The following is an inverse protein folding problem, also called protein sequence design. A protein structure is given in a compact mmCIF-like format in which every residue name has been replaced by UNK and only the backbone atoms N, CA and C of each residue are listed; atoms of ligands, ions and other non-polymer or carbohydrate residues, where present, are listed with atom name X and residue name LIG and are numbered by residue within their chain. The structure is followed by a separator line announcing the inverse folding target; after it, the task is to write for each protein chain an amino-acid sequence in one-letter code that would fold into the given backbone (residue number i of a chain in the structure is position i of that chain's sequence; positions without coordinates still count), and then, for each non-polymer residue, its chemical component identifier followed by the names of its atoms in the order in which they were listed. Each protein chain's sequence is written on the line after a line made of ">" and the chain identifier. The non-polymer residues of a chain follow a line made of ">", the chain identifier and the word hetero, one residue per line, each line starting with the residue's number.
data_IF_303778528484
#
_entry.id   IF_303778528484
#
_cell.length_a   1.000
_cell.length_b   1.000
_cell.length_c   1.000
_cell.angle_alpha   90.00
_cell.angle_beta   90.00
_cell.angle_gamma   90.00
#
_symmetry.space_group_name_H-M   'P 1'
#
loop_
_entity.id
_entity.type
_entity.pdbx_description
1 polymer ?
#
# COMPACT_ATOMS: atom_id res chain seq x y z
N UNK A 1 21.15 -43.95 48.80
CA UNK A 1 20.46 -42.70 49.11
C UNK A 1 21.67 -41.91 48.11
N UNK A 2 23.12 -41.84 48.44
CA UNK A 2 23.48 -40.90 47.38
C UNK A 2 23.73 -40.48 46.08
N UNK A 3 23.23 -41.54 45.04
CA UNK A 3 22.66 -41.60 43.82
C UNK A 3 21.48 -40.51 43.82
N UNK A 4 20.55 -40.67 44.74
CA UNK A 4 18.87 -40.72 44.48
C UNK A 4 19.33 -38.56 44.54
N UNK A 5 19.90 -38.60 45.46
CA UNK A 5 20.04 -36.86 45.82
C UNK A 5 21.13 -36.00 44.89
N UNK A 6 22.01 -36.91 43.52
CA UNK A 6 22.57 -36.08 42.85
C UNK A 6 21.43 -36.00 41.34
N UNK A 7 20.56 -37.02 41.14
CA UNK A 7 19.48 -36.85 40.34
C UNK A 7 18.72 -35.46 40.66
N UNK A 8 17.97 -35.31 42.01
CA UNK A 8 17.36 -34.49 42.40
C UNK A 8 18.01 -33.07 41.95
N UNK A 9 19.17 -32.98 42.62
CA UNK A 9 20.49 -31.56 42.06
C UNK A 9 20.50 -31.14 40.58
N UNK A 10 20.40 -32.36 39.60
CA UNK A 10 20.40 -32.29 38.22
C UNK A 10 18.80 -31.67 37.54
N UNK A 11 18.12 -32.25 38.35
CA UNK A 11 16.61 -31.73 38.11
C UNK A 11 16.03 -30.43 38.56
N UNK A 12 17.08 -29.80 39.68
CA UNK A 12 16.46 -28.85 40.14
C UNK A 12 17.09 -27.36 39.30
N UNK A 13 18.03 -27.94 38.69
CA UNK A 13 19.33 -26.74 38.35
C UNK A 13 18.71 -26.48 36.77
N UNK A 14 17.88 -27.90 36.35
CA UNK A 14 17.35 -27.68 34.84
C UNK A 14 16.06 -26.91 34.85
N UNK A 15 15.66 -26.63 35.48
CA UNK A 15 14.39 -26.25 35.85
C UNK A 15 14.83 -25.10 36.27
N UNK A 16 15.44 -24.28 36.47
CA UNK A 16 16.16 -22.86 36.69
C UNK A 16 17.34 -22.17 35.38
N UNK A 17 16.96 -22.27 34.51
CA UNK A 17 17.41 -22.32 33.10
C UNK A 17 15.99 -21.83 31.75
N UNK A 18 15.14 -22.26 32.18
CA UNK A 18 13.66 -21.70 31.28
C UNK A 18 14.01 -19.99 31.67
N UNK A 19 15.06 -19.64 31.20
CA UNK A 19 14.78 -18.04 30.91
C UNK A 19 13.26 -17.88 30.17
N UNK A 20 12.35 -17.26 30.21
CA UNK A 20 10.85 -16.75 29.68
C UNK A 20 11.99 -16.71 28.00
N UNK A 21 11.33 -17.57 26.98
CA UNK A 21 11.78 -17.41 25.96
C UNK A 21 10.98 -16.05 25.61
N UNK A 22 11.86 -14.56 24.98
CA UNK A 22 11.26 -13.80 24.71
C UNK A 22 10.68 -14.39 23.07
N UNK A 23 9.06 -14.63 23.50
CA UNK A 23 8.80 -14.71 21.94
C UNK A 23 9.42 -13.51 21.25
N UNK A 24 9.68 -14.15 19.83
CA UNK A 24 10.52 -12.82 19.06
C UNK A 24 9.09 -11.68 18.33
N UNK A 25 8.88 -10.73 18.62
CA UNK A 25 7.81 -9.95 18.23
C UNK A 25 7.50 -10.70 16.84
N UNK A 26 7.75 -11.57 16.15
CA UNK A 26 7.57 -11.92 14.74
C UNK A 26 6.38 -13.74 14.96
N UNK A 27 6.69 -13.49 16.01
CA UNK A 27 5.70 -14.84 16.20
C UNK A 27 4.72 -14.87 16.40
N UNK A 28 4.39 -13.82 16.61
CA UNK A 28 2.58 -12.72 16.69
C UNK A 28 1.83 -12.46 15.45
N UNK A 29 2.73 -12.34 14.09
CA UNK A 29 2.35 -11.54 13.40
C UNK A 29 1.31 -13.08 12.60
N UNK A 30 0.21 -11.94 12.16
CA UNK A 30 -0.66 -12.98 10.90
C UNK A 30 0.25 -13.77 10.01
N UNK A 31 -0.47 -14.94 9.61
CA UNK A 31 -0.05 -15.62 7.82
C UNK A 31 0.33 -14.95 7.16
N UNK A 32 -0.61 -14.04 7.03
CA UNK A 32 -0.48 -13.44 5.58
C UNK A 32 0.97 -12.02 5.59
N UNK A 33 1.10 -11.84 7.07
CA UNK A 33 2.03 -10.65 6.94
C UNK A 33 3.63 -11.40 7.15
N UNK A 34 3.50 -12.63 7.88
CA UNK A 34 4.66 -13.29 8.07
C UNK A 34 5.19 -14.04 6.32
N UNK A 35 3.72 -14.18 5.27
CA UNK A 35 4.36 -14.45 4.66
C UNK A 35 4.80 -13.76 3.48
N UNK A 36 4.37 -12.64 3.35
CA UNK A 36 4.66 -11.28 2.54
C UNK A 36 5.99 -10.19 3.07
N UNK A 37 6.20 -10.38 4.64
CA UNK A 37 7.55 -10.22 5.29
C UNK A 37 8.71 -11.24 4.43
N UNK A 38 8.36 -12.69 4.42
CA UNK A 38 9.53 -13.48 3.87
C UNK A 38 9.56 -12.88 2.43
N UNK A 39 8.53 -12.57 1.52
CA UNK A 39 8.88 -11.80 0.43
C UNK A 39 9.88 -10.95 0.20
N UNK A 40 9.21 -10.00 0.93
CA UNK A 40 10.60 -8.66 1.59
C UNK A 40 11.93 -9.30 1.60
N UNK A 41 11.88 -10.08 2.74
CA UNK A 41 13.45 -10.86 3.02
C UNK A 41 14.11 -11.26 2.02
N UNK A 42 13.94 -10.84 0.61
CA UNK A 42 14.54 -11.76 -0.64
C UNK A 42 15.24 -10.63 -0.85
N UNK A 43 15.23 -9.37 -1.07
CA UNK A 43 15.22 -8.41 -2.08
C UNK A 43 16.89 -8.13 -2.10
N UNK A 44 17.88 -8.40 -0.78
CA UNK A 44 19.23 -8.24 -1.37
C UNK A 44 19.42 -9.06 -2.15
N UNK A 45 19.27 -10.48 -2.08
CA UNK A 45 19.37 -11.71 -3.48
C UNK A 45 18.97 -10.90 -5.27
N UNK A 46 17.98 -10.75 -4.92
CA UNK A 46 17.34 -9.82 -5.92
C UNK A 46 18.84 -8.82 -6.85
N UNK A 47 19.12 -8.11 -5.73
CA UNK A 47 19.84 -6.86 -6.14
C UNK A 47 21.19 -7.24 -6.56
N UNK A 48 21.84 -8.94 -6.02
CA UNK A 48 23.03 -8.91 -6.38
C UNK A 48 22.65 -10.03 -7.89
N UNK A 49 21.52 -10.26 -8.54
CA UNK A 49 21.16 -10.74 -9.77
C UNK A 49 20.56 -10.23 -10.30
N UNK A 50 19.99 -9.15 -10.29
CA UNK A 50 19.25 -8.04 -11.06
C UNK A 50 20.19 -6.57 -11.69
N UNK A 51 20.30 -6.40 -12.42
CA UNK A 51 20.59 -4.58 -12.69
C UNK A 51 19.09 -4.11 -12.05
N UNK A 52 19.46 -3.02 -11.58
CA UNK A 52 18.56 -2.17 -10.77
C UNK A 52 19.09 -0.56 -10.32
N UNK A 53 18.32 -0.17 -10.19
CA UNK A 53 18.09 1.10 -9.64
C UNK A 53 17.75 1.66 -8.77
N UNK A 54 18.78 2.68 -7.52
CA UNK A 54 18.20 2.95 -6.14
C UNK A 54 17.64 4.45 -6.27
N UNK A 55 16.65 4.90 -5.56
CA UNK A 55 16.76 6.40 -5.30
C UNK A 55 16.88 6.71 -3.70
N UNK A 56 17.47 7.79 -2.86
CA UNK A 56 16.91 7.63 -1.51
C UNK A 56 15.84 8.62 -2.06
N UNK A 57 14.99 8.59 -0.52
CA UNK A 57 13.69 9.45 -0.44
C UNK A 57 14.13 10.87 0.45
N UNK A 58 13.69 11.82 0.27
CA UNK A 58 13.61 12.84 0.46
C UNK A 58 13.74 13.48 2.24
N UNK A 59 12.84 12.95 2.62
CA UNK A 59 12.40 13.35 4.27
C UNK A 59 13.16 12.70 5.27
N UNK A 60 13.50 11.28 4.83
CA UNK A 60 13.61 9.93 5.86
C UNK A 60 15.55 9.47 5.04
N UNK A 61 15.83 9.91 4.31
CA UNK A 61 17.09 9.16 3.32
C UNK A 61 16.92 7.93 3.22
N UNK A 62 16.13 7.08 3.36
CA UNK A 62 15.61 5.88 3.14
C UNK A 62 16.07 5.04 1.60
N UNK A 63 17.26 4.15 1.38
CA UNK A 63 17.43 3.58 0.20
C UNK A 63 16.16 3.02 -0.36
N UNK A 64 15.45 3.32 -1.57
CA UNK A 64 14.47 2.41 -2.15
C UNK A 64 14.58 2.05 -3.71
N UNK A 65 14.30 0.73 -4.12
CA UNK A 65 14.61 0.61 -5.15
C UNK A 65 13.20 0.89 -6.11
N UNK A 66 14.17 1.86 -6.98
CA UNK A 66 13.01 2.20 -8.06
C UNK A 66 12.63 1.65 -9.27
N UNK A 67 13.50 0.39 -10.04
CA UNK A 67 13.59 -0.29 -10.86
C UNK A 67 14.51 -1.58 -10.67
N UNK A 68 13.56 -2.75 -10.89
CA UNK A 68 14.34 -4.11 -11.23
C UNK A 68 14.66 -4.57 -12.80
N UNK A 69 15.19 -4.91 -13.24
CA UNK A 69 15.21 -5.38 -14.77
C UNK A 69 15.16 -6.50 -15.01
N UNK A 70 13.69 -6.64 -15.48
CA UNK A 70 13.22 -7.97 -16.20
C UNK A 70 14.35 -8.55 -17.21
N UNK A 71 15.75 -9.29 -17.59
CA UNK A 71 16.36 -10.22 -17.94
C UNK A 71 15.56 -10.59 -19.46
N UNK A 72 15.48 -9.93 -19.91
CA UNK A 72 14.42 -10.34 -21.20
C UNK A 72 15.49 -10.35 -22.60
N UNK A 73 16.18 -11.10 -23.20
CA UNK A 73 16.88 -10.98 -24.16
C UNK A 73 15.84 -9.74 -25.47
N UNK A 74 16.53 -8.93 -26.30
CA UNK A 74 15.61 -8.22 -26.73
C UNK A 74 15.28 -9.30 -28.21
N UNK A 75 13.89 -8.94 -28.81
CA UNK A 75 13.45 -9.60 -30.09
C UNK A 75 12.73 -8.65 -30.48
N UNK A 76 12.49 -8.74 -31.62
CA UNK A 76 10.76 -8.84 -32.68
C UNK A 76 10.19 -9.54 -33.08
N UNK A 77 9.08 -8.93 -33.27
CA UNK A 77 8.01 -10.09 -33.59
C UNK A 77 7.10 -9.43 -34.90
N UNK A 78 7.10 -10.37 -35.76
CA UNK A 78 6.19 -10.09 -37.30
C UNK A 78 4.95 -9.71 -36.83
N UNK A 79 3.79 -9.30 -37.56
CA UNK A 79 2.41 -9.65 -37.69
C UNK A 79 1.86 -10.95 -37.06
N UNK A 80 1.09 -11.06 -36.36
CA UNK A 80 0.52 -12.41 -35.84
C UNK A 80 1.42 -13.32 -35.13
N UNK A 81 2.61 -13.16 -35.20
CA UNK A 81 3.39 -13.52 -34.70
C UNK A 81 3.64 -13.09 -32.88
N UNK A 82 3.71 -14.75 -32.08
CA UNK A 82 3.60 -14.78 -30.46
C UNK A 82 4.78 -15.00 -29.66
N UNK A 83 5.11 -14.81 -29.00
CA UNK A 83 6.48 -15.26 -27.82
C UNK A 83 5.64 -15.19 -26.26
N UNK A 84 5.71 -16.26 -25.80
CA UNK A 84 5.42 -15.96 -24.41
C UNK A 84 6.68 -15.62 -23.80
N UNK A 85 6.79 -14.91 -22.47
CA UNK A 85 8.02 -14.49 -21.78
C UNK A 85 7.53 -15.01 -20.19
N UNK A 86 7.85 -15.40 -19.74
CA UNK A 86 8.02 -15.82 -18.51
C UNK A 86 8.42 -14.97 -16.98
N UNK A 87 7.73 -14.45 -16.17
CA UNK A 87 7.77 -13.78 -15.37
C UNK A 87 8.92 -15.06 -14.19
N UNK A 88 10.49 -14.16 -13.93
CA UNK A 88 10.92 -14.88 -13.09
C UNK A 88 10.57 -15.01 -11.47
N UNK A 89 10.70 -16.37 -11.19
CA UNK A 89 9.90 -16.22 -9.83
C UNK A 89 10.08 -15.16 -8.38
N UNK A 90 11.09 -15.31 -8.16
CA UNK A 90 11.57 -14.50 -7.19
C UNK A 90 11.47 -13.16 -7.80
N UNK A 91 11.29 -12.82 -8.92
CA UNK A 91 10.36 -11.34 -9.05
C UNK A 91 9.15 -11.13 -8.78
N UNK A 92 8.26 -12.29 -9.25
CA UNK A 92 6.74 -12.56 -9.01
C UNK A 92 6.45 -12.64 -7.44
N UNK A 93 7.49 -13.37 -7.01
CA UNK A 93 7.38 -13.16 -5.55
C UNK A 93 7.68 -11.59 -4.54
N UNK A 94 8.09 -11.17 -5.41
CA UNK A 94 8.48 -9.41 -4.48
C UNK A 94 7.00 -8.37 -5.29
N UNK A 95 6.42 -8.69 -6.40
CA UNK A 95 5.90 -7.82 -7.55
C UNK A 95 5.37 -7.28 -6.44
N UNK A 96 4.67 -7.03 -5.18
CA UNK A 96 3.60 -6.28 -4.23
C UNK A 96 4.18 -5.33 -4.15
N UNK A 97 5.31 -4.92 -4.09
CA UNK A 97 6.52 -4.31 -3.60
C UNK A 97 6.31 -2.73 -4.67
N UNK A 98 6.08 -3.18 -5.36
CA UNK A 98 5.92 -2.10 -7.20
C UNK A 98 4.81 -1.61 -7.56
N UNK A 99 4.93 -0.47 -8.89
CA UNK A 99 3.65 -0.54 -8.70
C UNK A 99 3.32 -0.89 -10.17
N UNK A 100 4.53 -1.46 -11.09
CA UNK A 100 4.08 -1.98 -12.56
C UNK A 100 5.14 -2.61 -13.11
N UNK A 101 4.95 -3.66 -14.06
CA UNK A 101 6.01 -3.29 -15.08
C UNK A 101 5.90 -2.40 -16.51
N UNK A 102 7.24 -2.34 -16.62
CA UNK A 102 7.27 -1.32 -17.82
C UNK A 102 7.88 -2.35 -19.03
N UNK A 103 7.45 -2.24 -20.45
CA UNK A 103 7.70 -2.65 -21.51
C UNK A 103 8.57 -1.77 -22.09
N UNK A 104 9.62 -1.99 -22.61
CA UNK A 104 10.01 -1.05 -23.80
C UNK A 104 10.56 -1.32 -25.41
N UNK A 105 10.24 -0.51 -26.01
CA UNK A 105 10.06 -1.50 -27.48
C UNK A 105 9.91 0.17 -28.49
N UNK A 106 9.23 -0.69 -29.29
CA UNK A 106 8.03 0.19 -30.60
C UNK A 106 7.38 -1.18 -30.86
N UNK A 107 6.47 -0.47 -31.52
CA UNK A 107 4.84 -0.68 -32.09
C UNK A 107 3.92 -1.13 -31.33
N UNK A 108 3.76 -0.98 -30.12
CA UNK A 108 3.05 -1.31 -29.07
C UNK A 108 1.36 -0.50 -29.39
N UNK A 109 1.37 1.00 -29.82
CA UNK A 109 0.32 0.88 -30.53
C UNK A 109 -0.83 1.01 -32.10
N UNK A 110 -0.04 -0.29 -32.36
CA UNK A 110 -0.49 -0.93 -33.31
C UNK A 110 -0.46 -2.15 -33.69
N UNK A 111 -0.42 -3.13 -32.22
CA UNK A 111 -0.75 -4.38 -31.88
C UNK A 111 -1.54 -4.77 -31.21
N UNK A 112 -2.15 -5.88 -30.79
CA UNK A 112 -2.87 -6.67 -30.06
C UNK A 112 -2.21 -6.01 -28.24
N UNK A 113 -2.98 -5.91 -27.27
CA UNK A 113 -2.88 -5.76 -25.95
C UNK A 113 -2.07 -7.28 -25.52
N UNK A 114 -0.98 -6.61 -24.70
CA UNK A 114 0.08 -7.59 -24.37
C UNK A 114 -1.24 -8.55 -23.46
N UNK A 115 -0.81 -9.75 -23.38
CA UNK A 115 -2.00 -10.74 -22.20
C UNK A 115 -0.63 -11.19 -21.07
N UNK A 116 -1.53 -11.63 -20.57
CA UNK A 116 -1.22 -12.31 -19.23
C UNK A 116 -1.83 -13.83 -19.05
N UNK A 117 -0.83 -14.84 -18.30
CA UNK A 117 -0.76 -16.36 -17.97
C UNK A 117 -0.92 -16.23 -16.31
N UNK A 118 -1.71 -16.78 -15.53
CA UNK A 118 -1.47 -16.74 -14.30
C UNK A 118 -1.73 -18.29 -14.39
N UNK A 119 -0.97 -19.44 -13.62
CA UNK A 119 -0.63 -20.27 -13.12
C UNK A 119 -2.60 -21.17 -12.86
N UNK A 120 -3.09 -19.72 -11.92
CA UNK A 120 -4.58 -20.42 -11.15
C UNK A 120 -5.43 -20.35 -12.29
N UNK A 121 -5.48 -19.47 -13.67
CA UNK A 121 -6.38 -19.25 -14.01
C UNK A 121 -5.89 -18.95 -15.62
N UNK A 122 -5.39 -19.66 -16.15
CA UNK A 122 -4.62 -19.81 -17.28
C UNK A 122 -4.81 -18.35 -18.33
N UNK A 123 -4.67 -18.04 -19.07
CA UNK A 123 -4.87 -16.74 -19.51
C UNK A 123 -5.45 -16.00 -19.48
N UNK A 124 -5.96 -15.13 -18.86
CA UNK A 124 -6.63 -13.34 -18.38
C UNK A 124 -7.08 -12.45 -19.20
N UNK A 125 -6.27 -12.74 -20.40
CA UNK A 125 -6.83 -11.72 -21.69
C UNK A 125 -5.73 -10.78 -21.42
N UNK A 126 -6.26 -9.81 -21.98
CA UNK A 126 -5.50 -8.34 -22.00
C UNK A 126 -5.01 -7.58 -21.08
N UNK A 127 -3.72 -7.31 -20.46
CA UNK A 127 -3.24 -6.58 -19.41
C UNK A 127 -2.39 -5.23 -19.74
N UNK A 128 -3.37 -4.25 -19.27
CA UNK A 128 -2.47 -3.24 -19.62
C UNK A 128 -3.02 -1.90 -18.75
N UNK A 129 -2.25 -1.15 -18.24
CA UNK A 129 -2.20 0.60 -17.86
C UNK A 129 -2.91 0.92 -18.48
N UNK A 130 -3.63 2.08 -17.91
CA UNK A 130 -4.08 3.30 -18.93
C UNK A 130 -2.81 4.01 -20.16
N UNK A 131 -1.98 4.13 -20.09
CA UNK A 131 -0.88 4.57 -20.49
C UNK A 131 -0.26 3.40 -21.87
N UNK A 132 -0.15 3.50 -22.67
CA UNK A 132 0.23 2.77 -24.23
C UNK A 132 0.48 3.91 -24.70
N UNK A 133 1.82 4.03 -24.98
CA UNK A 133 2.80 4.41 -26.04
C UNK A 133 3.17 3.50 -27.16
N UNK A 134 3.57 4.14 -28.80
CA UNK A 134 4.37 3.46 -29.47
C UNK A 134 5.93 2.23 -28.52
N UNK A 135 6.37 3.43 -27.74
CA UNK A 135 7.76 2.74 -27.29
C UNK A 135 7.87 2.55 -26.10
N UNK A 136 6.30 2.59 -25.19
CA UNK A 136 6.59 2.13 -23.88
C UNK A 136 5.05 1.54 -23.63
N UNK A 137 5.10 0.51 -22.97
CA UNK A 137 3.63 -0.31 -22.49
C UNK A 137 3.69 -0.23 -21.04
N UNK A 138 2.77 -0.07 -20.40
CA UNK A 138 2.40 -0.61 -18.45
C UNK A 138 1.85 -1.41 -18.34
N UNK A 139 2.25 -2.45 -17.60
CA UNK A 139 0.78 -3.42 -17.08
C UNK A 139 1.04 -3.10 -15.55
N UNK A 140 -0.01 -2.40 -14.55
CA UNK A 140 -0.29 -2.76 -13.30
C UNK A 140 -0.08 -4.01 -12.86
N UNK A 141 0.69 -4.30 -11.47
CA UNK A 141 0.71 -5.58 -10.50
C UNK A 141 -0.47 -5.60 -10.42
N UNK A 142 -1.64 -4.96 -9.76
CA UNK A 142 -2.64 -5.05 -9.51
C UNK A 142 -3.62 -6.09 -10.34
N UNK A 143 -2.98 -6.06 -11.62
CA UNK A 143 -3.23 -6.97 -12.95
C UNK A 143 -3.59 -8.63 -12.39
N UNK A 144 -2.22 -9.10 -11.57
CA UNK A 144 -1.95 -9.91 -10.54
C UNK A 144 -2.10 -10.25 -9.13
N UNK A 145 -3.55 -10.60 -9.09
CA UNK A 145 -3.98 -11.37 -7.66
C UNK A 145 -2.93 -11.96 -6.98
N UNK A 146 -2.27 -11.71 -6.38
CA UNK A 146 -0.72 -12.41 -5.38
C UNK A 146 -1.19 -12.36 -4.18
N UNK A 147 -1.64 -13.84 -4.17
CA UNK A 147 -1.82 -14.45 -2.60
C UNK A 147 -0.59 -14.84 -2.12
N UNK A 148 0.54 -14.68 -1.07
CA UNK A 148 1.20 -15.47 -1.09
C UNK A 148 1.58 -16.65 0.00
N UNK A 149 0.84 -16.49 0.37
CA UNK A 149 0.46 -17.94 1.33
C UNK A 149 -0.14 -18.97 0.43
N UNK A 150 -0.90 -18.73 -0.31
CA UNK A 150 -1.65 -19.51 -1.78
C UNK A 150 -0.36 -19.90 -2.48
N UNK A 151 0.28 -18.94 -2.79
CA UNK A 151 1.60 -19.45 -3.47
C UNK A 151 2.69 -20.14 -2.59
N UNK A 152 2.68 -19.50 -1.37
CA UNK A 152 3.60 -20.68 -0.56
C UNK A 152 2.94 -22.13 -0.83
N UNK A 153 1.99 -22.56 -0.63
CA UNK A 153 1.28 -23.74 -0.30
C UNK A 153 1.67 -24.38 -1.77
N UNK A 154 1.93 -23.62 -2.25
CA UNK A 154 1.99 -24.46 -4.45
C UNK A 154 3.73 -25.13 -3.93
N UNK A 155 4.60 -25.01 -2.86
CA UNK A 155 5.48 -25.71 -2.97
C UNK A 155 6.63 -25.13 -4.03
N UNK A 156 7.33 -26.15 -4.72
CA UNK A 156 8.34 -26.08 -5.26
C UNK A 156 8.19 -25.26 -6.35
N UNK A 157 6.35 -24.99 -6.65
CA UNK A 157 5.82 -24.05 -7.41
C UNK A 157 5.85 -22.95 -7.27
N UNK A 158 6.13 -22.84 -6.21
CA UNK A 158 5.75 -21.04 -5.71
C UNK A 158 6.29 -19.91 -6.97
N UNK A 159 5.17 -18.91 -6.71
CA UNK A 159 5.78 -17.92 -7.97
C UNK A 159 6.15 -18.27 -9.49
N UNK A 160 6.01 -19.13 -9.72
CA UNK A 160 6.38 -19.92 -11.21
C UNK A 160 5.44 -19.96 -11.98
N UNK A 161 5.70 -19.97 -13.53
CA UNK A 161 4.96 -20.43 -14.05
C UNK A 161 3.69 -19.15 -14.96
N UNK A 162 4.04 -17.71 -14.28
CA UNK A 162 3.08 -16.45 -14.68
C UNK A 162 4.40 -16.23 -16.01
N UNK A 163 3.10 -15.63 -17.03
CA UNK A 163 3.97 -15.12 -18.04
C UNK A 163 3.35 -13.97 -18.66
N UNK A 164 3.93 -13.14 -19.42
CA UNK A 164 3.20 -12.28 -20.61
C UNK A 164 3.32 -12.99 -21.89
N UNK A 165 2.02 -12.80 -22.79
CA UNK A 165 2.18 -13.23 -24.10
C UNK A 165 2.28 -11.75 -25.45
N UNK A 166 3.23 -11.44 -25.90
CA UNK A 166 3.50 -10.89 -26.54
C UNK A 166 2.59 -11.37 -28.15
N UNK A 167 1.98 -10.21 -28.95
CA UNK A 167 1.55 -10.88 -30.28
C UNK A 167 2.08 -9.36 -30.99
N UNK A 168 3.10 -9.84 -32.34
CA UNK A 168 3.68 -8.58 -32.67
C UNK A 168 2.67 -8.16 -33.84
N UNK A 169 2.62 -6.48 -34.70
CA UNK A 169 4.16 -6.46 -34.36
C UNK A 169 4.82 -5.87 -33.59
N UNK A 170 5.59 -6.71 -32.90
CA UNK A 170 6.64 -5.06 -32.23
C UNK A 170 7.99 -5.75 -32.00
N UNK A 171 8.37 -4.54 -31.51
CA UNK A 171 10.04 -4.79 -31.07
C UNK A 171 10.21 -4.63 -29.67
N UNK A 172 10.81 -5.17 -28.92
CA UNK A 172 10.84 -5.84 -27.57
C UNK A 172 12.50 -5.17 -26.90
N UNK A 173 12.62 -4.55 -26.51
CA UNK A 173 13.96 -4.20 -25.69
C UNK A 173 14.47 -4.21 -24.32
N UNK A 174 13.05 -4.19 -23.54
CA UNK A 174 13.50 -4.63 -22.49
C UNK A 174 12.44 -4.53 -21.59
N UNK A 175 11.95 -5.55 -20.78
CA UNK A 175 11.15 -5.50 -19.79
C UNK A 175 11.68 -5.30 -18.41
N UNK A 176 11.32 -4.09 -17.39
CA UNK A 176 11.18 -4.17 -16.10
C UNK A 176 10.41 -3.60 -15.06
N UNK A 177 10.42 -4.13 -13.61
CA UNK A 177 9.69 -3.99 -12.70
C UNK A 177 9.81 -2.82 -11.95
N UNK A 178 8.87 -1.99 -11.91
CA UNK A 178 9.25 -0.09 -11.36
C UNK A 178 7.98 0.37 -10.55
N UNK A 179 9.00 1.10 -9.21
CA UNK A 179 7.70 1.85 -8.79
C UNK A 179 7.98 2.93 -8.70
N UNK A 180 7.28 4.15 -8.93
CA UNK A 180 7.39 5.81 -9.60
C UNK A 180 7.86 6.16 -8.42
N UNK A 181 7.99 5.92 -6.95
CA UNK A 181 8.28 6.45 -5.68
C UNK A 181 9.32 5.64 -5.16
N UNK A 182 9.54 4.85 -5.35
CA UNK A 182 10.64 3.01 -5.00
C UNK A 182 10.10 2.77 -3.79
N UNK A 183 10.61 1.30 -4.06
CA UNK A 183 9.58 0.09 -3.14
C UNK A 183 10.67 0.71 -1.78
N UNK A 184 10.12 0.14 -0.64
CA UNK A 184 10.93 -0.20 0.32
C UNK A 184 11.26 -1.40 0.55
N UNK A 185 12.33 -1.60 0.72
CA UNK A 185 13.31 -3.20 0.75
C UNK A 185 12.94 -3.73 2.10
N UNK A 186 12.39 -2.82 2.99
CA UNK A 186 12.13 -3.42 4.48
C UNK A 186 10.25 -3.51 4.83
N UNK A 187 9.42 -4.20 5.05
CA UNK A 187 8.82 -4.24 5.10
C UNK A 187 8.81 -4.12 6.65
N UNK A 188 7.32 -3.32 7.35
CA UNK A 188 7.65 -2.51 8.45
C UNK A 188 6.14 -3.35 8.72
N UNK A 189 6.37 -4.14 10.06
CA UNK A 189 5.35 -4.96 10.30
C UNK A 189 4.86 -4.41 11.58
N UNK A 190 4.90 -2.81 12.13
CA UNK A 190 4.59 -2.74 13.66
C UNK A 190 3.63 -2.49 13.51
N UNK A 191 2.36 -2.39 12.56
CA UNK A 191 0.95 -2.15 12.57
C UNK A 191 -0.14 -3.77 12.70
N UNK A 192 1.10 -4.53 13.22
CA UNK A 192 0.49 -6.22 13.05
C UNK A 192 1.53 -6.68 14.57
N UNK A 193 2.33 -5.98 14.98
CA UNK A 193 3.31 -6.35 16.13
C UNK A 193 2.17 -6.35 17.70
N UNK A 194 2.65 -6.56 18.68
CA UNK A 194 2.04 -6.20 19.85
C UNK A 194 3.27 -5.09 20.34
N UNK A 195 1.82 -4.23 21.05
CA UNK A 195 2.51 -2.62 21.27
C UNK A 195 3.90 -2.92 22.37
N UNK A 196 4.82 -2.50 22.19
CA UNK A 196 5.67 -2.99 23.18
C UNK A 196 6.34 -4.19 23.42
N UNK A 197 5.58 -5.50 22.75
CA UNK A 197 6.38 -6.34 22.84
C UNK A 197 7.81 -6.85 22.65
N UNK A 198 8.52 -5.81 21.81
CA UNK A 198 10.25 -5.77 21.76
C UNK A 198 10.69 -5.24 23.45
N UNK A 199 9.95 -4.82 24.49
CA UNK A 199 10.60 -4.00 25.39
C UNK A 199 10.45 -4.97 26.42
N UNK A 200 11.59 -4.97 27.50
CA UNK A 200 11.81 -5.99 28.58
C UNK A 200 10.25 -5.44 29.70
N UNK A 201 10.08 -6.75 29.99
CA UNK A 201 8.73 -7.02 30.75
C UNK A 201 9.07 -6.54 32.07
N UNK A 202 8.84 -4.67 32.50
CA UNK A 202 8.85 -4.65 33.83
C UNK A 202 8.08 -5.46 34.88
N UNK A 203 8.87 -5.72 35.71
CA UNK A 203 8.13 -6.66 36.83
C UNK A 203 7.88 -5.26 38.10
N UNK A 204 6.77 -5.44 38.86
CA UNK A 204 6.70 -4.66 39.94
C UNK A 204 5.79 -3.44 40.40
N UNK A 205 5.55 -2.89 38.68
CA UNK A 205 4.63 -2.22 38.26
C UNK A 205 3.58 -2.14 39.12
N UNK A 206 2.92 -0.98 39.85
CA UNK A 206 1.54 -0.94 40.69
C UNK A 206 0.90 -0.18 40.16
N UNK A 207 0.11 -0.84 39.45
CA UNK A 207 -1.44 0.38 38.76
C UNK A 207 -2.00 0.78 39.91
N UNK A 208 -2.24 2.03 40.85
CA UNK A 208 -3.62 2.24 41.42
C UNK A 208 -4.48 2.89 40.87
N UNK A 209 -5.70 2.32 40.68
CA UNK A 209 -7.03 3.32 40.30
C UNK A 209 -8.22 3.60 41.40
N UNK A 210 -8.17 5.15 41.66
CA UNK A 210 -9.31 5.52 42.59
C UNK A 210 -10.49 5.81 41.67
N UNK A 211 -11.39 4.55 41.66
CA UNK A 211 -12.94 4.80 40.82
C UNK A 211 -13.80 5.67 41.78
N UNK A 212 -13.69 5.87 43.15
CA UNK A 212 -14.40 6.92 44.04
C UNK A 212 -14.15 8.56 43.93
N UNK A 213 -13.18 8.69 43.48
CA UNK A 213 -12.85 10.57 43.23
C UNK A 213 -12.88 10.91 41.72
N UNK A 214 -13.28 11.83 41.36
CA UNK A 214 -13.89 12.54 40.20
C UNK A 214 -12.60 13.25 39.66
N UNK A 215 -11.46 13.07 39.09
CA UNK A 215 -10.67 13.86 38.06
C UNK A 215 -11.43 14.67 37.44
N UNK A 216 -10.62 16.11 36.87
CA UNK A 216 -10.88 17.07 36.47
C UNK A 216 -9.87 17.61 36.10
N UNK A 217 -10.01 17.73 34.29
CA UNK A 217 -8.76 18.59 33.88
C UNK A 217 -9.29 19.60 33.04
N UNK A 218 -8.81 21.00 33.85
CA UNK A 218 -9.59 22.27 33.59
C UNK A 218 -11.16 22.01 32.84
N UNK A 219 -11.82 21.31 33.87
CA UNK A 219 -13.28 21.07 34.60
C UNK A 219 -13.85 20.29 33.80
N UNK A 220 -12.70 19.57 32.60
CA UNK A 220 -13.09 18.26 31.82
C UNK A 220 -13.68 16.79 32.81
N UNK A 221 -14.55 16.39 33.43
CA UNK A 221 -14.89 15.25 33.90
C UNK A 221 -15.30 13.99 33.10
N UNK A 222 -15.65 14.39 32.27
CA UNK A 222 -15.82 12.72 31.13
C UNK A 222 -14.58 12.89 29.95
N UNK A 223 -14.83 11.65 29.72
CA UNK A 223 -14.44 11.28 28.14
C UNK A 223 -14.86 11.86 26.85
N UNK A 224 -14.13 13.00 26.06
CA UNK A 224 -14.52 13.23 25.27
C UNK A 224 -14.30 12.24 23.54
N UNK A 225 -14.85 11.21 23.51
CA UNK A 225 -14.55 10.75 22.80
C UNK A 225 -14.47 11.26 21.16
N UNK A 226 -15.46 12.17 20.72
CA UNK A 226 -15.18 12.99 19.96
C UNK A 226 -14.35 13.35 19.24
N UNK A 227 -13.03 14.08 20.23
CA UNK A 227 -11.91 13.71 20.30
C UNK A 227 -10.97 13.28 19.91
N UNK A 228 -10.88 12.30 20.77
CA UNK A 228 -9.76 11.42 20.36
C UNK A 228 -10.41 9.85 19.19
N UNK A 229 -11.77 9.91 19.10
CA UNK A 229 -12.08 8.57 17.97
C UNK A 229 -12.56 9.50 16.59
N UNK A 230 -11.51 9.26 16.58
CA UNK A 230 -11.24 9.76 15.02
C UNK A 230 -11.33 8.81 13.76
N UNK A 231 -11.47 8.77 12.72
CA UNK A 231 -10.85 8.41 11.61
C UNK A 231 -10.25 9.24 10.31
N UNK A 232 -10.08 8.21 9.97
CA UNK A 232 -9.77 9.29 8.37
C UNK A 232 -11.25 8.65 7.31
N UNK A 233 -11.80 9.79 7.13
CA UNK A 233 -13.22 9.79 6.59
C UNK A 233 -13.03 10.51 5.15
N UNK A 234 -13.76 10.57 4.37
CA UNK A 234 -13.82 11.87 3.26
C UNK A 234 -15.34 12.35 2.85
N UNK A 235 -15.75 13.59 3.29
CA UNK A 235 -17.25 14.19 3.55
C UNK A 235 -17.57 13.70 1.50
N UNK A 236 -16.55 13.64 0.45
CA UNK A 236 -16.16 14.22 -0.86
C UNK A 236 -16.56 12.60 -1.39
N UNK A 237 -17.46 12.08 -0.80
CA UNK A 237 -17.71 10.53 -1.20
C UNK A 237 -16.66 9.47 -1.91
N UNK A 238 -15.82 9.18 -0.98
CA UNK A 238 -14.42 8.05 -1.54
C UNK A 238 -14.98 6.93 -0.96
N UNK A 239 -15.53 6.09 -1.86
CA UNK A 239 -15.58 4.68 -1.81
C UNK A 239 -15.34 3.62 -0.78
N UNK A 240 -13.85 3.81 -0.05
CA UNK A 240 -13.20 3.70 1.32
C UNK A 240 -14.46 3.79 2.52
N UNK A 241 -14.52 5.41 2.22
CA UNK A 241 -15.12 5.91 3.54
C UNK A 241 -17.21 5.37 3.66
N UNK A 242 -17.18 4.66 2.81
CA UNK A 242 -18.83 4.32 2.33
C UNK A 242 -18.66 3.08 2.89
N UNK A 243 -17.37 2.35 2.37
CA UNK A 243 -17.16 0.95 3.18
C UNK A 243 -17.06 0.66 4.38
N UNK A 244 -16.27 1.47 4.95
CA UNK A 244 -15.91 1.07 6.58
C UNK A 244 -16.19 2.29 7.35
N UNK A 245 -17.70 2.94 6.68
CA UNK A 245 -18.45 3.83 7.91
C UNK A 245 -19.22 2.62 8.81
N UNK A 246 -19.74 1.72 7.96
CA UNK A 246 -20.66 0.98 9.39
C UNK A 246 -19.57 0.24 10.86
N UNK A 247 -18.37 0.12 9.69
CA UNK A 247 -17.41 -0.46 10.72
C UNK A 247 -17.28 0.48 12.35
N UNK A 248 -17.05 1.60 11.72
CA UNK A 248 -16.58 2.51 12.27
C UNK A 248 -17.62 3.37 13.11
N UNK A 249 -18.48 3.62 12.76
CA UNK A 249 -19.50 4.06 13.55
C UNK A 249 -20.62 3.22 14.62
N UNK A 250 -20.58 1.78 14.43
CA UNK A 250 -20.67 1.09 15.28
C UNK A 250 -19.83 0.75 16.40
N UNK A 251 -18.22 1.34 16.39
CA UNK A 251 -17.16 1.61 17.38
C UNK A 251 -17.48 3.10 17.89
N UNK A 252 -18.31 3.83 17.65
CA UNK A 252 -18.51 5.49 17.85
C UNK A 252 -16.99 6.18 17.24
N UNK A 253 -16.21 6.24 16.44
CA UNK A 253 -15.34 6.64 15.33
C UNK A 253 -16.09 7.46 14.61
N UNK A 254 -15.70 8.05 14.42
CA UNK A 254 -16.17 9.25 13.69
C UNK A 254 -15.18 9.68 12.36
N UNK A 255 -15.47 10.74 11.41
CA UNK A 255 -14.52 10.95 10.53
C UNK A 255 -14.20 12.71 10.95
N UNK A 256 -13.01 12.94 11.21
CA UNK A 256 -12.87 14.29 11.80
C UNK A 256 -12.19 15.27 10.78
N UNK A 257 -11.47 14.55 9.96
CA UNK A 257 -10.66 16.28 8.60
C UNK A 257 -10.62 15.35 7.61
N UNK A 258 -10.66 16.22 6.66
CA UNK A 258 -10.27 16.49 5.12
C UNK A 258 -9.26 16.72 4.66
N UNK A 259 -8.38 16.65 4.46
CA UNK A 259 -7.75 17.85 2.79
C UNK A 259 -8.51 17.87 1.71
N UNK A 260 -8.84 18.85 1.39
CA UNK A 260 -9.16 19.70 0.11
C UNK A 260 -7.80 20.03 -0.86
N UNK A 261 -7.56 18.89 -1.94
CA UNK A 261 -6.14 19.11 -2.64
C UNK A 261 -6.92 20.60 -4.02
N UNK A 262 -6.23 21.61 -4.37
CA UNK A 262 -6.53 22.78 -5.17
C UNK A 262 -5.93 21.96 -6.66
N UNK A 263 -4.71 21.62 -6.79
CA UNK A 263 -4.08 20.66 -7.56
C UNK A 263 -4.91 20.67 -9.01
N UNK A 264 -5.64 19.74 -8.74
CA UNK A 264 -6.96 19.66 -9.77
C UNK A 264 -7.35 20.93 -10.57
N UNK A 265 -7.75 22.07 -9.78
CA UNK A 265 -7.76 23.22 -9.88
C UNK A 265 -7.33 24.46 -10.60
N UNK A 266 -5.92 24.23 -10.27
CA UNK A 266 -5.23 25.10 -10.85
C UNK A 266 -4.13 24.67 -12.01
N UNK A 267 -3.74 23.29 -12.26
CA UNK A 267 -2.90 23.09 -13.13
C UNK A 267 -3.34 22.12 -14.31
N UNK A 268 -2.48 22.45 -15.16
CA UNK A 268 -2.58 21.24 -16.08
C UNK A 268 -2.08 20.22 -16.36
N UNK A 269 -2.95 19.33 -16.81
CA UNK A 269 -2.14 18.10 -16.54
C UNK A 269 -3.48 16.64 -15.96
N UNK A 270 -4.42 17.43 -15.15
CA UNK A 270 -5.82 16.91 -14.78
C UNK A 270 -6.60 16.62 -15.86
N UNK A 271 -7.85 16.42 -15.20
CA UNK A 271 -8.99 16.30 -16.29
C UNK A 271 -9.08 17.39 -16.90
N UNK A 272 -8.99 17.56 -18.47
CA UNK A 272 -9.11 19.04 -19.06
C UNK A 272 -10.12 19.18 -19.33
N UNK A 273 -11.68 18.25 -19.34
CA UNK A 273 -13.29 18.86 -18.71
C UNK A 273 -13.09 19.48 -17.86
N UNK A 274 -12.33 19.51 -16.69
CA UNK A 274 -12.53 20.03 -15.40
C UNK A 274 -12.43 21.84 -15.85
N UNK A 275 -12.93 23.04 -15.20
CA UNK A 275 -12.83 23.99 -15.55
C UNK A 275 -11.66 24.49 -14.20
N UNK A 276 -10.99 24.74 -15.03
CA UNK A 276 -9.55 25.67 -13.82
C UNK A 276 -9.96 27.42 -13.43
N UNK A 277 -9.50 27.26 -12.18
CA UNK A 277 -9.31 28.48 -11.25
C UNK A 277 -8.67 29.78 -11.79
N UNK A 278 -9.70 30.88 -12.57
CA UNK A 278 -9.34 31.61 -13.26
C UNK A 278 -8.98 33.24 -12.18
N UNK A 279 -8.08 34.11 -12.59
CA UNK A 279 -8.50 35.22 -12.22
C UNK A 279 -9.59 36.16 -12.02
N UNK A 280 -9.86 37.05 -11.45
CA UNK A 280 -10.84 38.14 -11.19
C UNK A 280 -10.46 39.17 -12.40
N UNK A 281 -11.21 39.33 -13.46
CA UNK A 281 -10.65 40.66 -14.28
C UNK A 281 -10.92 41.61 -13.72
N UNK A 282 -11.85 41.73 -12.45
CA UNK A 282 -12.43 43.22 -11.69
C UNK A 282 -11.55 43.19 -10.18
N UNK A 283 -10.57 42.22 -9.60
CA UNK A 283 -9.86 41.98 -8.79
C UNK A 283 -8.61 41.66 -9.19
N UNK A 284 -7.21 41.70 -9.88
CA UNK A 284 -5.93 41.29 -10.20
C UNK A 284 -5.55 40.87 -8.68
N UNK A 285 -5.51 39.83 -8.61
CA UNK A 285 -4.48 38.70 -7.47
C UNK A 285 -5.67 37.91 -6.48
N UNK A 286 -6.81 38.26 -7.17
CA UNK A 286 -8.08 37.00 -6.56
C UNK A 286 -8.65 36.05 -7.18
N UNK A 287 -9.29 34.88 -7.42
CA UNK A 287 -9.57 33.96 -7.62
C UNK A 287 -11.19 34.30 -8.43
N UNK A 288 -11.48 34.12 -9.27
CA UNK A 288 -13.02 33.88 -9.57
C UNK A 288 -13.75 32.33 -9.31
N UNK A 289 -14.62 32.37 -8.08
CA UNK A 289 -15.09 30.92 -7.88
C UNK A 289 -16.29 30.12 -8.77
N UNK A 290 -16.36 30.72 -9.64
CA UNK A 290 -17.42 30.10 -10.83
C UNK A 290 -16.79 28.36 -10.61
N UNK A 291 -15.84 27.90 -11.01
CA UNK A 291 -15.28 26.87 -10.83
C UNK A 291 -15.85 25.89 -9.79
N UNK A 292 -15.76 26.50 -8.61
CA UNK A 292 -16.80 25.32 -7.16
C UNK A 292 -18.21 25.27 -7.67
N UNK A 293 -18.90 25.51 -8.87
CA UNK A 293 -20.44 25.32 -8.78
C UNK A 293 -20.12 23.86 -9.80
N UNK A 294 -19.01 24.30 -10.60
CA UNK A 294 -18.70 23.11 -11.63
C UNK A 294 -18.54 21.71 -10.46
N UNK A 295 -17.45 21.98 -10.05
CA UNK A 295 -17.30 20.96 -8.90
C UNK A 295 -17.70 20.42 -7.94
N UNK A 296 -18.66 21.25 -7.25
CA UNK A 296 -19.73 20.87 -6.04
C UNK A 296 -21.22 20.41 -6.59
N UNK A 297 -21.49 20.39 -7.93
CA UNK A 297 -22.64 20.15 -8.68
C UNK A 297 -23.65 19.00 -8.27
N UNK A 298 -22.42 18.08 -7.88
CA UNK A 298 -22.97 17.08 -7.89
C UNK A 298 -23.04 16.57 -5.93
N UNK A 299 -22.60 17.40 -5.20
CA UNK A 299 -21.97 17.44 -3.97
C UNK A 299 -23.22 17.17 -2.63
N UNK A 300 -24.35 17.37 -3.18
CA UNK A 300 -25.47 16.99 -2.28
C UNK A 300 -25.88 15.55 -1.92
N UNK A 301 -25.82 14.74 -3.24
CA UNK A 301 -26.14 13.26 -2.93
C UNK A 301 -25.03 12.75 -1.69
N UNK A 302 -23.74 13.48 -2.10
CA UNK A 302 -22.38 12.94 -1.02
C UNK A 302 -22.83 12.83 0.20
N UNK A 303 -23.04 15.00 0.49
CA UNK A 303 -23.40 15.18 2.13
C UNK A 303 -24.64 14.41 2.33
N UNK A 304 -25.74 13.99 1.55
CA UNK A 304 -26.59 13.36 2.18
C UNK A 304 -26.22 12.27 2.72
N UNK A 305 -25.43 11.46 1.75
CA UNK A 305 -25.04 10.18 2.41
C UNK A 305 -24.01 10.23 3.75
N UNK A 306 -23.47 11.45 3.92
CA UNK A 306 -22.34 11.74 4.99
C UNK A 306 -22.94 11.93 6.05
N UNK A 307 -24.08 12.94 5.81
CA UNK A 307 -25.17 13.36 7.17
C UNK A 307 -25.72 12.02 7.64
N UNK A 308 -26.42 11.26 6.84
CA UNK A 308 -27.04 9.82 7.32
C UNK A 308 -26.22 8.92 8.08
N UNK A 309 -24.43 8.33 7.35
CA UNK A 309 -23.47 7.41 7.82
C UNK A 309 -23.04 8.53 9.37
N UNK A 310 -23.04 9.59 9.30
CA UNK A 310 -22.36 9.98 10.54
C UNK A 310 -22.92 10.88 11.46
N UNK A 311 -24.02 11.68 11.06
CA UNK A 311 -24.81 12.66 12.52
C UNK A 311 -24.64 14.52 10.79
N UNK A 312 -25.88 14.81 11.22
CA UNK A 312 -25.67 16.22 10.50
C UNK A 312 -24.97 17.19 11.65
N UNK A 313 -24.41 16.84 13.02
CA UNK A 313 -24.37 17.44 13.53
C UNK A 313 -22.53 17.40 14.35
N UNK A 314 -22.26 16.67 13.11
CA UNK A 314 -20.46 16.12 12.96
C UNK A 314 -20.00 17.19 12.59
N UNK A 315 -19.02 17.71 13.83
CA UNK A 315 -17.92 18.94 13.90
C UNK A 315 -16.79 17.63 12.88
N UNK A 316 -16.76 18.64 11.63
CA UNK A 316 -15.17 18.10 10.70
C UNK A 316 -14.61 19.22 10.42
N UNK A 317 -13.38 19.45 10.14
CA UNK A 317 -12.30 20.44 9.90
C UNK A 317 -11.74 19.72 7.96
N UNK A 318 -12.02 20.59 7.43
CA UNK A 318 -11.90 21.17 6.27
C UNK A 318 -10.28 21.49 5.95
N UNK A 319 -9.52 20.88 5.95
CA UNK A 319 -8.04 21.75 5.42
C UNK A 319 -7.57 21.49 4.18
N UNK A 320 -6.98 22.92 3.43
CA UNK A 320 -6.47 23.07 2.29
C UNK A 320 -4.90 22.55 2.33
N UNK A 321 -5.03 21.73 1.01
CA UNK A 321 -3.02 21.48 0.70
C UNK A 321 -2.79 21.49 -0.47
N UNK A 322 -1.81 21.17 -0.99
CA UNK A 322 -1.15 21.35 -1.98
C UNK A 322 -1.61 22.89 -2.62
N UNK A 323 -0.23 23.49 -1.86
CA UNK A 323 -0.29 24.83 -3.11
C UNK A 323 0.44 24.33 -4.66
N UNK A 324 -0.24 24.94 -6.11
CA UNK A 324 0.32 24.69 -7.36
C UNK A 324 1.53 24.21 -7.48
N UNK A 325 1.65 23.29 -8.06
CA UNK A 325 2.90 22.08 -8.15
C UNK A 325 3.66 23.34 -8.86
N UNK A 326 3.58 24.48 -9.47
CA UNK A 326 4.75 25.08 -10.31
C UNK A 326 5.92 24.40 -11.31
#
# INVERSE_FOLDING_TARGET
>A
MKILKKCLMFASCAMFFMLPTISSANDHLPEEVKALKSAYDTFETLLDKYDHWVINQVNDQEERLKVLKFGVEPFTLAEGETKEVEIPADLMRVISAFDKFDVYGSGFNKTNLIEAVIPTKGNIGAVSSPWIADTHYQIRITTFTLDHVAELARGDEAYSGYKFILTGPVDVKGIELSSNNGASMTMDTTAWEVLGGDKEILDGIEVTVDATNRLSIEGITTFEGDKFRNHAGSASDHPDTQKTSVYYTSKNFYPGRQIYKFGPTLEIGYDASLPKLKEDPENPGYATYDVLKAHMQNGSNKIAFFDRAFGEDLEYTLCFDNWPSW
#
